data_IF_625821875491
#
_entry.id   IF_625821875491
#
_cell.length_a   1.000
_cell.length_b   1.000
_cell.length_c   1.000
_cell.angle_alpha   90.00
_cell.angle_beta   90.00
_cell.angle_gamma   90.00
#
_symmetry.space_group_name_H-M   'P 1'
#
loop_
_entity.id
_entity.type
_entity.pdbx_description
1 polymer ?
#
# COMPACT_ATOMS: atom_id res chain seq x y z
N UNK A 1 -0.74 11.17 19.25
CA UNK A 1 -1.55 10.22 19.06
C UNK A 1 -1.92 9.54 17.45
N UNK A 2 -1.74 8.79 17.24
CA UNK A 2 -1.64 8.35 16.18
C UNK A 2 -3.19 8.53 15.11
N UNK A 3 -3.02 8.31 14.03
CA UNK A 3 -4.41 8.72 13.38
C UNK A 3 -5.30 7.55 13.43
N UNK A 4 -6.65 7.29 13.13
CA UNK A 4 -7.56 6.39 13.04
C UNK A 4 -6.91 5.28 12.25
N UNK A 5 -6.96 4.08 12.67
CA UNK A 5 -6.06 3.11 11.71
C UNK A 5 -4.58 2.62 11.62
N UNK A 6 -3.78 3.49 12.37
CA UNK A 6 -2.08 3.51 12.35
C UNK A 6 -2.17 2.76 13.53
N UNK A 7 -2.18 1.78 14.22
CA UNK A 7 -2.10 0.82 15.59
C UNK A 7 -0.35 0.59 15.70
N UNK A 8 0.51 0.07 16.53
CA UNK A 8 1.27 -0.71 17.06
C UNK A 8 2.06 -1.21 16.40
N UNK A 9 1.31 -1.43 15.46
CA UNK A 9 1.53 -3.52 14.21
C UNK A 9 1.91 -2.00 12.73
N UNK A 10 1.22 -1.13 12.52
CA UNK A 10 1.34 -0.56 11.90
C UNK A 10 2.42 -0.28 11.37
N UNK A 11 3.55 0.87 12.18
CA UNK A 11 4.88 1.08 11.47
C UNK A 11 5.90 0.02 11.51
N UNK A 12 6.03 -1.37 12.15
CA UNK A 12 6.50 -2.13 11.44
C UNK A 12 6.41 -2.69 10.21
N UNK A 13 4.77 -2.78 9.98
CA UNK A 13 4.23 -3.24 8.26
C UNK A 13 4.57 -2.05 7.21
N UNK A 14 4.48 -0.92 7.80
CA UNK A 14 4.76 0.39 7.16
C UNK A 14 6.84 -0.21 6.59
N UNK A 15 7.51 0.10 8.04
CA UNK A 15 8.94 -0.71 7.53
C UNK A 15 9.23 -1.45 6.52
N UNK A 16 8.51 -2.24 6.79
CA UNK A 16 8.67 -3.80 6.17
C UNK A 16 7.98 -3.46 4.59
N UNK A 17 7.40 -2.44 4.25
CA UNK A 17 6.67 -2.49 3.01
C UNK A 17 7.73 -1.29 2.40
N UNK A 18 8.15 -0.43 2.80
CA UNK A 18 9.10 1.16 2.50
C UNK A 18 10.27 -0.23 2.21
N UNK A 19 10.89 -0.63 3.35
CA UNK A 19 11.97 -1.34 2.32
C UNK A 19 12.29 -2.20 1.01
N UNK A 20 10.76 -2.90 1.06
CA UNK A 20 10.47 -4.14 -0.02
C UNK A 20 10.33 -3.17 -1.43
N UNK A 21 10.53 -1.54 -1.63
CA UNK A 21 10.12 -0.55 -2.57
C UNK A 21 11.53 0.40 -2.94
N UNK A 22 12.24 0.35 -2.28
CA UNK A 22 13.16 1.42 -2.33
C UNK A 22 12.59 2.35 -2.05
N UNK A 23 12.17 3.22 -1.90
CA UNK A 23 10.76 4.50 -1.79
C UNK A 23 11.67 5.90 -2.13
N UNK A 24 11.59 6.01 -3.73
CA UNK A 24 11.44 7.28 -3.85
C UNK A 24 10.19 7.92 -3.48
N UNK A 25 10.76 9.39 -3.16
CA UNK A 25 9.93 10.51 -2.26
C UNK A 25 8.49 9.95 -2.75
N UNK A 26 8.34 9.73 -3.94
CA UNK A 26 7.06 9.41 -4.27
C UNK A 26 5.84 8.23 -3.99
N UNK A 27 6.48 7.00 -3.87
CA UNK A 27 6.05 5.92 -3.21
C UNK A 27 5.55 5.77 -1.98
N UNK A 28 6.35 6.99 -0.78
CA UNK A 28 5.77 7.09 0.39
C UNK A 28 4.25 6.70 1.27
N UNK A 29 3.28 7.47 0.76
CA UNK A 29 2.18 7.58 0.30
C UNK A 29 1.28 6.62 0.37
N UNK A 30 1.95 5.60 -1.19
CA UNK A 30 2.36 4.00 -1.74
C UNK A 30 2.14 2.98 -0.38
N UNK A 31 3.14 3.29 0.06
CA UNK A 31 4.04 2.21 0.99
C UNK A 31 2.85 2.83 2.59
N UNK A 32 2.44 3.67 2.44
CA UNK A 32 1.36 3.75 3.92
C UNK A 32 -0.12 3.27 3.54
N UNK A 33 -0.80 3.60 2.48
CA UNK A 33 -1.92 2.95 2.11
C UNK A 33 -1.69 1.01 1.50
N UNK A 34 -0.78 0.54 1.39
CA UNK A 34 -0.31 -0.44 1.44
C UNK A 34 -0.10 -1.16 2.63
N UNK A 35 0.15 -0.73 3.60
CA UNK A 35 0.37 -1.31 5.40
C UNK A 35 -1.12 -1.47 5.57
N UNK A 36 -2.28 -0.03 5.52
CA UNK A 36 -3.15 -0.20 6.25
C UNK A 36 -3.75 -1.88 5.42
N UNK A 37 -3.68 -1.80 4.53
CA UNK A 37 -4.94 -2.73 3.07
C UNK A 37 -3.84 -3.71 4.05
N UNK A 38 -2.71 -4.25 4.04
CA UNK A 38 -2.33 -5.56 4.49
C UNK A 38 -2.57 -5.71 6.24
N UNK A 39 -2.99 -4.77 6.69
CA UNK A 39 -3.33 -4.77 8.47
C UNK A 39 -4.63 -5.37 8.08
N UNK A 40 -5.56 -4.64 7.55
CA UNK A 40 -6.68 -4.88 7.30
C UNK A 40 -7.51 -6.11 6.43
N UNK A 41 -6.23 -6.74 5.59
CA UNK A 41 -6.45 -8.08 5.06
C UNK A 41 -7.16 -7.50 3.56
N UNK A 42 -7.00 -6.47 3.09
CA UNK A 42 -7.16 -5.95 1.64
C UNK A 42 -6.28 -6.33 0.96
N UNK A 43 -6.79 -7.04 -0.13
CA UNK A 43 -5.75 -7.27 -1.13
C UNK A 43 -5.72 -6.53 -2.45
N UNK A 44 -7.01 -5.89 -2.81
CA UNK A 44 -6.87 -5.20 -3.98
C UNK A 44 -7.44 -3.96 -4.10
N UNK A 45 -6.79 -3.38 -4.73
CA UNK A 45 -7.09 -1.46 -5.17
C UNK A 45 -7.46 -1.41 -6.38
N UNK A 46 -8.34 -0.68 -6.44
CA UNK A 46 -9.48 -0.30 -7.83
C UNK A 46 -7.96 1.21 -8.36
N UNK A 47 -7.13 1.29 -8.85
CA UNK A 47 -6.11 2.78 -9.31
C UNK A 47 -5.52 2.30 -10.56
N UNK A 48 -5.58 3.87 -11.40
CA UNK A 48 -4.68 3.59 -12.83
C UNK A 48 -3.27 3.66 -12.39
N UNK A 49 -2.69 4.13 -11.14
CA UNK A 49 -1.38 4.38 -10.73
C UNK A 49 -0.89 3.07 -10.75
N UNK A 50 0.00 2.74 -11.56
CA UNK A 50 0.76 1.84 -12.17
C UNK A 50 2.23 1.62 -10.92
N UNK A 51 2.26 2.33 -10.19
CA UNK A 51 3.05 2.71 -9.27
C UNK A 51 3.00 1.49 -7.83
N UNK A 52 1.44 0.83 -7.91
CA UNK A 52 0.67 -0.25 -7.28
C UNK A 52 1.29 -1.45 -7.21
N UNK A 53 1.75 -1.77 -8.79
CA UNK A 53 2.56 -2.71 -9.29
C UNK A 53 4.06 -2.87 -8.40
N UNK A 54 4.68 -2.15 -8.24
CA UNK A 54 5.94 -2.57 -7.37
C UNK A 54 5.31 -3.39 -5.71
N UNK A 55 4.42 -3.29 -5.12
CA UNK A 55 4.23 -3.72 -3.78
C UNK A 55 3.25 -5.00 -4.15
N UNK A 56 4.49 -6.02 -3.19
CA UNK A 56 4.12 -7.88 -3.28
C UNK A 56 2.51 -7.76 -2.70
N UNK A 57 1.82 -8.61 -3.32
CA UNK A 57 0.57 -8.94 -2.55
C UNK A 57 -0.61 -8.01 -3.02
N UNK A 58 -0.36 -6.88 -3.74
CA UNK A 58 -1.26 -6.30 -4.05
C UNK A 58 -1.83 -6.51 -5.18
N UNK A 59 -3.22 -7.02 -5.40
CA UNK A 59 -3.98 -7.16 -6.67
C UNK A 59 -4.42 -5.68 -7.09
N UNK A 60 -3.79 -5.36 -8.09
CA UNK A 60 -4.23 -3.52 -8.71
C UNK A 60 -5.32 -4.19 -10.16
N UNK A 61 -6.32 -3.39 -9.47
CA UNK A 61 -7.66 -3.30 -10.54
C UNK A 61 -7.73 -2.09 -11.28
N UNK A 62 -7.58 -1.99 -12.68
CA UNK A 62 -7.65 -1.05 -13.44
C UNK A 62 -9.34 -0.34 -13.54
N UNK A 63 -9.72 0.50 -13.35
CA UNK A 63 -11.02 1.27 -13.49
C UNK A 63 -11.22 1.74 -14.60
N UNK A 64 -10.25 1.50 -15.55
CA UNK A 64 -10.52 2.00 -16.86
C UNK A 64 -10.44 1.02 -17.81
N UNK A 65 -9.85 0.14 -17.52
CA UNK A 65 -9.91 -0.93 -18.44
C UNK A 65 -11.22 -1.93 -17.80
N UNK A 66 -12.19 -2.28 -19.38
CA UNK A 66 -13.59 -3.23 -19.29
C UNK A 66 -13.25 -4.53 -18.09
N UNK A 67 -13.93 -4.72 -17.59
CA UNK A 67 -13.83 -6.14 -16.62
C UNK A 67 -14.13 -7.93 -17.43
#
# INVERSE_FOLDING_TARGET
MWSPGEDASFWATFRTIADEVTPGAHLVSGAHLVSLMRAFGVEGIWTHDRDYLEFDGVRVLDPLVPA
#
